data_IF_861838469576
#
_entry.id   IF_861838469576
#
_cell.length_a   1.000
_cell.length_b   1.000
_cell.length_c   1.000
_cell.angle_alpha   90.00
_cell.angle_beta   90.00
_cell.angle_gamma   90.00
#
_symmetry.space_group_name_H-M   'P 1'
#
loop_
_entity.id
_entity.type
_entity.pdbx_description
1 polymer ?
#
# COMPACT_ATOMS: atom_id res chain seq x y z
N UNK A 1 5.29 -38.46 29.55
CA UNK A 1 5.52 -37.54 28.72
C UNK A 1 4.16 -37.33 27.92
N UNK A 2 3.65 -35.80 28.56
CA UNK A 2 3.03 -35.13 27.80
C UNK A 2 3.22 -34.45 27.07
N UNK A 3 2.51 -34.83 25.40
CA UNK A 3 2.54 -33.43 24.00
C UNK A 3 2.62 -32.64 24.22
N UNK A 4 2.90 -31.25 24.50
CA UNK A 4 1.87 -30.51 24.07
C UNK A 4 1.74 -30.03 22.46
N UNK A 5 0.84 -29.48 22.65
CA UNK A 5 0.28 -29.30 20.87
C UNK A 5 1.03 -27.92 20.99
N UNK A 6 1.61 -27.50 19.72
CA UNK A 6 1.61 -26.50 19.29
C UNK A 6 0.62 -25.41 19.47
N UNK A 7 1.28 -23.89 19.93
CA UNK A 7 0.10 -22.86 20.05
C UNK A 7 -0.62 -22.53 18.87
N UNK A 8 -1.90 -22.36 19.26
CA UNK A 8 -3.03 -21.95 17.81
C UNK A 8 -2.74 -20.69 17.04
N UNK A 9 -2.30 -20.82 15.77
CA UNK A 9 -2.20 -19.64 15.10
C UNK A 9 -3.10 -18.48 15.41
N UNK A 10 -2.67 -17.13 15.20
CA UNK A 10 -3.20 -16.34 16.04
C UNK A 10 -4.23 -15.31 14.29
N UNK A 11 -5.41 -16.08 15.17
CA UNK A 11 -6.37 -15.17 14.06
C UNK A 11 -5.92 -14.31 13.34
N UNK A 12 -5.93 -13.36 12.41
CA UNK A 12 -6.01 -12.24 12.54
C UNK A 12 -7.19 -11.13 12.68
N UNK A 13 -7.27 -9.91 13.04
CA UNK A 13 -8.64 -9.46 13.65
C UNK A 13 -9.53 -8.67 12.64
N UNK A 14 -10.66 -8.59 13.48
CA UNK A 14 -11.62 -8.08 12.15
C UNK A 14 -11.24 -7.15 11.25
N UNK A 15 -10.78 -7.40 9.84
CA UNK A 15 -10.74 -6.03 9.27
C UNK A 15 -11.43 -4.94 9.32
N UNK A 16 -11.49 -3.86 9.70
CA UNK A 16 -12.59 -2.47 9.03
C UNK A 16 -12.92 -2.81 8.08
N UNK A 17 -14.19 -2.42 7.93
CA UNK A 17 -15.19 -2.49 6.40
C UNK A 17 -14.57 -1.24 5.88
N UNK A 18 -13.65 -1.43 4.69
CA UNK A 18 -12.93 -0.87 3.45
C UNK A 18 -14.39 0.56 3.20
N UNK A 19 -14.21 1.42 3.36
CA UNK A 19 -15.00 2.87 3.10
C UNK A 19 -15.19 1.98 1.39
N UNK A 20 -16.20 2.04 0.95
CA UNK A 20 -16.88 1.60 -0.61
C UNK A 20 -17.05 2.81 -1.06
N UNK A 21 -16.33 3.24 -2.32
CA UNK A 21 -16.72 4.17 -3.51
C UNK A 21 -17.87 4.88 -3.71
N UNK A 22 -18.54 5.96 -3.29
CA UNK A 22 -20.45 6.62 -3.67
C UNK A 22 -20.46 5.67 -4.62
N UNK A 23 -21.71 4.59 -4.77
CA UNK A 23 -22.73 4.81 -6.00
C UNK A 23 -23.03 5.54 -6.81
N UNK A 24 -23.02 5.80 -8.36
CA UNK A 24 -23.43 7.02 -8.99
C UNK A 24 -24.46 7.26 -8.54
N UNK A 25 -25.02 8.95 -8.35
CA UNK A 25 -26.36 8.72 -8.47
C UNK A 25 -27.01 8.49 -9.90
N UNK A 26 -28.45 8.32 -9.96
CA UNK A 26 -29.02 8.47 -11.26
C UNK A 26 -28.97 9.44 -12.07
N UNK A 27 -28.70 9.40 -13.25
CA UNK A 27 -28.39 10.08 -14.29
C UNK A 27 -29.24 10.84 -14.38
N UNK A 28 -29.69 11.98 -14.56
CA UNK A 28 -30.69 13.10 -14.63
C UNK A 28 -30.60 12.57 -16.21
N UNK A 29 -32.13 12.48 -17.38
CA UNK A 29 -32.44 12.49 -18.42
C UNK A 29 -32.25 13.49 -19.14
N UNK A 30 -30.51 14.12 -19.49
CA UNK A 30 -30.29 15.13 -20.50
C UNK A 30 -28.93 16.32 -20.41
N UNK A 31 -28.12 15.76 -19.06
CA UNK A 31 -26.64 15.79 -18.95
C UNK A 31 -25.93 15.52 -20.42
N UNK A 32 -24.92 16.66 -20.68
CA UNK A 32 -24.16 16.00 -21.36
C UNK A 32 -23.03 15.46 -20.50
N UNK A 33 -22.23 14.40 -21.69
CA UNK A 33 -21.62 13.38 -21.30
C UNK A 33 -19.93 14.33 -20.29
N UNK A 34 -19.49 15.42 -20.50
CA UNK A 34 -18.71 16.14 -19.78
C UNK A 34 -19.04 16.65 -18.56
N UNK A 35 -20.75 16.82 -18.29
CA UNK A 35 -20.86 17.46 -16.84
C UNK A 35 -20.83 16.22 -15.87
N UNK A 36 -21.64 15.28 -16.62
CA UNK A 36 -21.82 13.80 -15.67
C UNK A 36 -20.21 13.44 -15.11
N UNK A 37 -19.53 13.65 -16.20
CA UNK A 37 -18.44 13.18 -15.77
C UNK A 37 -17.63 14.07 -15.04
N UNK A 38 -17.69 15.44 -14.67
CA UNK A 38 -17.20 16.55 -14.12
C UNK A 38 -17.72 16.27 -12.43
N UNK A 39 -18.74 15.76 -12.19
CA UNK A 39 -19.50 15.67 -11.40
C UNK A 39 -18.87 14.57 -10.54
N UNK A 40 -18.85 13.72 -11.39
CA UNK A 40 -18.47 12.52 -10.77
C UNK A 40 -16.64 12.47 -10.45
N UNK A 41 -16.31 13.33 -10.70
CA UNK A 41 -14.70 13.71 -10.44
C UNK A 41 -14.57 14.27 -9.05
N UNK A 42 -15.51 15.34 -8.66
CA UNK A 42 -15.63 16.09 -7.69
C UNK A 42 -16.02 14.97 -6.64
N UNK A 43 -17.00 14.18 -6.74
CA UNK A 43 -17.30 12.91 -6.23
C UNK A 43 -16.31 12.26 -5.37
N UNK A 44 -15.93 11.81 -6.15
CA UNK A 44 -14.76 10.51 -6.14
C UNK A 44 -13.29 11.40 -5.51
N UNK A 45 -12.98 12.57 -5.99
CA UNK A 45 -11.71 13.27 -5.23
C UNK A 45 -11.83 13.66 -3.94
N UNK A 46 -13.68 13.74 -3.62
CA UNK A 46 -14.11 14.26 -1.92
C UNK A 46 -13.31 12.56 -1.10
N UNK A 47 -13.95 11.94 -2.16
CA UNK A 47 -13.98 10.09 -1.66
C UNK A 47 -12.28 9.88 -1.01
N UNK A 48 -11.60 9.46 -2.21
CA UNK A 48 -10.60 9.26 -1.79
C UNK A 48 -9.20 10.42 -1.62
N UNK A 49 -9.57 11.48 -1.46
CA UNK A 49 -8.86 12.34 -0.74
C UNK A 49 -7.85 13.05 -1.59
N UNK A 50 -7.35 12.46 -3.13
CA UNK A 50 -6.28 12.58 -3.61
C UNK A 50 -6.62 11.35 -4.98
N UNK A 51 -5.38 11.24 -5.68
CA UNK A 51 -5.51 10.72 -7.08
C UNK A 51 -3.79 9.75 -6.65
N UNK A 52 -3.27 9.60 -5.60
CA UNK A 52 -1.72 9.14 -5.39
C UNK A 52 -1.49 8.75 -4.40
N UNK A 53 -1.26 7.52 -3.95
CA UNK A 53 -0.95 7.13 -2.23
C UNK A 53 0.49 6.50 -2.69
N UNK A 54 1.29 6.36 -1.81
CA UNK A 54 2.64 6.27 -1.55
C UNK A 54 2.28 4.55 -1.04
N UNK A 55 2.62 3.56 -1.41
CA UNK A 55 2.52 2.16 0.03
C UNK A 55 4.00 1.34 -0.42
N UNK A 56 4.09 0.91 0.62
CA UNK A 56 5.23 0.04 1.23
C UNK A 56 5.65 -0.98 0.09
N UNK A 57 6.00 -1.53 -0.87
CA UNK A 57 6.29 -2.54 -1.78
C UNK A 57 7.01 -3.71 -1.08
N UNK A 58 6.96 -3.46 0.21
CA UNK A 58 7.33 -4.73 1.12
C UNK A 58 6.66 -5.00 2.52
N UNK A 59 6.53 -6.40 2.73
CA UNK A 59 5.71 -6.52 3.75
C UNK A 59 6.14 -5.94 5.44
N UNK A 60 4.93 -5.51 5.81
CA UNK A 60 5.52 -5.19 7.20
C UNK A 60 4.25 -5.97 8.41
N UNK A 61 4.40 -6.50 9.25
CA UNK A 61 3.82 -7.38 9.72
C UNK A 61 4.10 -7.66 11.07
N UNK A 62 5.19 -7.03 11.23
CA UNK A 62 5.55 -7.03 13.14
C UNK A 62 7.37 -5.73 13.18
N UNK A 63 7.50 -5.52 14.26
CA UNK A 63 8.17 -4.38 14.22
C UNK A 63 10.04 -5.06 13.90
N UNK A 64 9.65 -6.45 13.89
CA UNK A 64 10.97 -7.09 13.41
C UNK A 64 11.65 -7.22 11.86
N UNK A 65 10.51 -6.60 10.90
CA UNK A 65 10.62 -6.62 9.75
C UNK A 65 11.49 -5.10 9.72
N UNK A 66 11.11 -4.22 10.30
CA UNK A 66 12.30 -2.73 10.06
C UNK A 66 13.58 -3.03 10.58
N UNK A 67 13.95 -4.22 10.98
CA UNK A 67 15.32 -4.43 11.19
C UNK A 67 15.71 -4.93 9.92
N UNK A 68 15.23 -5.45 8.80
CA UNK A 68 15.14 -6.08 7.81
C UNK A 68 15.63 -4.74 6.63
N UNK A 69 14.53 -3.52 6.49
CA UNK A 69 14.11 -2.60 5.79
C UNK A 69 15.15 -1.38 6.12
N UNK A 70 15.36 -1.51 7.31
CA UNK A 70 16.18 0.58 7.71
C UNK A 70 16.79 -0.73 9.01
N UNK A 71 17.34 -0.18 9.91
CA UNK A 71 18.61 -0.76 10.49
C UNK A 71 18.30 -1.55 11.70
N UNK A 72 19.18 -2.69 11.81
CA UNK A 72 20.53 -2.51 11.22
C UNK A 72 20.72 -2.92 9.75
N UNK A 73 19.66 -3.80 9.10
CA UNK A 73 19.31 -5.07 7.66
C UNK A 73 20.03 -3.95 6.50
N UNK A 74 19.43 -2.18 6.18
CA UNK A 74 19.99 -1.48 5.22
C UNK A 74 21.37 -1.15 4.74
N UNK A 75 22.09 -1.40 6.10
CA UNK A 75 23.43 -0.88 5.96
C UNK A 75 24.21 -1.75 4.96
N UNK A 76 23.92 -3.19 4.93
CA UNK A 76 24.55 -4.21 3.58
C UNK A 76 23.90 -3.55 2.17
N UNK A 77 22.31 -3.02 1.77
CA UNK A 77 22.07 -2.92 0.72
C UNK A 77 22.97 -1.22 0.35
N UNK A 78 23.28 -0.47 1.71
CA UNK A 78 24.26 0.99 1.16
C UNK A 78 25.39 0.57 0.89
N UNK A 79 26.37 -0.37 1.40
CA UNK A 79 27.85 -0.88 1.39
C UNK A 79 27.26 -1.46 -0.29
N UNK A 80 26.64 -2.38 -0.50
CA UNK A 80 26.42 -3.13 -2.27
C UNK A 80 26.43 -1.82 -3.08
N UNK A 81 25.72 -0.81 -2.61
CA UNK A 81 25.60 0.56 -3.85
C UNK A 81 26.79 1.17 -4.03
N UNK A 82 27.55 1.22 -2.59
CA UNK A 82 28.56 1.98 -2.60
C UNK A 82 30.23 1.33 -3.29
N UNK A 83 29.75 -0.23 -3.41
CA UNK A 83 30.74 -0.97 -4.21
C UNK A 83 30.59 -0.87 -5.51
N UNK A 84 29.11 -1.02 -6.02
CA UNK A 84 28.67 -0.66 -7.31
C UNK A 84 27.51 0.20 -7.75
N UNK A 85 27.88 1.42 -7.86
CA UNK A 85 26.70 2.33 -8.21
C UNK A 85 25.38 2.49 -8.84
N UNK A 86 25.83 1.18 -10.00
CA UNK A 86 24.71 1.06 -10.93
C UNK A 86 23.65 0.32 -10.30
N UNK A 87 23.79 -0.37 -9.24
CA UNK A 87 23.06 -1.29 -8.30
C UNK A 87 22.08 -0.84 -7.67
N UNK A 88 21.86 0.33 -7.86
CA UNK A 88 21.29 1.57 -7.12
C UNK A 88 19.59 1.51 -8.18
N UNK A 89 20.09 1.04 -9.06
CA UNK A 89 18.70 1.06 -10.09
C UNK A 89 17.86 -0.62 -9.93
N UNK A 90 19.00 -1.83 -9.64
CA UNK A 90 18.61 -3.10 -9.20
C UNK A 90 17.35 -3.07 -7.35
N UNK A 91 18.35 -2.58 -6.65
CA UNK A 91 18.48 -2.46 -4.84
C UNK A 91 16.94 -1.55 -4.61
N UNK A 92 16.82 -0.61 -5.63
CA UNK A 92 15.72 0.64 -5.20
C UNK A 92 14.77 1.39 -5.91
N UNK A 93 13.78 1.62 -5.56
CA UNK A 93 13.16 2.19 -6.58
C UNK A 93 12.89 2.84 -7.71
N UNK A 94 14.77 3.45 -7.82
CA UNK A 94 15.35 4.56 -8.79
C UNK A 94 14.90 4.15 -10.04
N UNK A 95 14.51 2.77 -11.07
CA UNK A 95 14.63 2.49 -11.92
C UNK A 95 13.15 2.73 -12.84
N UNK A 96 12.13 3.06 -11.99
CA UNK A 96 10.56 3.28 -11.95
C UNK A 96 10.44 4.69 -11.92
#
# INVERSE_FOLDING_TARGET
MVQAEPPGRPVPGTAKPTPSPPTPAPTEEGEGATESMGRRSIELAGFYHGKMETVPSVPIRSLADFSLWYTPGIAAVSRAIEAAPDRSFDLTGRWN
#
